data_IF_851756327853
#
_entry.id   IF_851756327853
#
_cell.length_a   1.000
_cell.length_b   1.000
_cell.length_c   1.000
_cell.angle_alpha   90.00
_cell.angle_beta   90.00
_cell.angle_gamma   90.00
#
_symmetry.space_group_name_H-M   'P 1'
#
loop_
_entity.id
_entity.type
_entity.pdbx_description
1 polymer ?
#
# COMPACT_ATOMS: atom_id res chain seq x y z
N UNK A 1 -0.30 1.00 -5.03
CA UNK A 1 -0.68 1.12 -3.68
C UNK A 1 -1.61 1.97 -3.26
N UNK A 2 -2.75 0.68 -2.64
CA UNK A 2 -4.26 1.05 -2.25
C UNK A 2 -4.22 2.08 -0.73
N UNK A 3 -4.40 3.29 -0.81
CA UNK A 3 -4.59 4.49 0.31
C UNK A 3 -5.75 4.99 0.18
N UNK A 4 -5.20 6.14 1.82
CA UNK A 4 -6.42 6.95 1.26
C UNK A 4 -5.87 8.47 1.94
N UNK A 5 -6.21 9.79 1.88
CA UNK A 5 -6.14 11.07 1.91
C UNK A 5 -5.65 10.99 2.92
N UNK A 6 -6.59 11.24 4.06
CA UNK A 6 -5.97 10.65 5.54
C UNK A 6 -5.24 9.51 6.12
N UNK A 7 -4.35 8.70 5.42
CA UNK A 7 -3.43 7.99 5.84
C UNK A 7 -1.88 8.49 6.01
N UNK A 8 -1.65 8.58 7.29
CA UNK A 8 -0.09 9.01 7.72
C UNK A 8 0.13 7.98 7.18
N UNK A 9 0.16 6.65 7.10
CA UNK A 9 0.87 5.63 6.82
C UNK A 9 1.29 5.45 5.57
N UNK A 10 0.04 5.79 4.37
CA UNK A 10 0.02 5.85 3.29
C UNK A 10 1.26 6.64 3.13
N UNK A 11 1.40 8.08 3.20
CA UNK A 11 2.47 9.27 3.42
C UNK A 11 3.74 8.47 3.43
N UNK A 12 4.11 7.98 4.52
CA UNK A 12 5.33 7.63 5.08
C UNK A 12 5.73 6.55 4.08
N UNK A 13 4.92 5.33 3.52
CA UNK A 13 5.28 4.41 2.34
C UNK A 13 5.36 5.22 1.15
N UNK A 14 4.36 6.40 0.61
CA UNK A 14 5.17 7.14 -0.57
C UNK A 14 6.36 7.91 -0.57
N UNK A 15 6.74 8.53 0.31
CA UNK A 15 7.81 8.87 1.12
C UNK A 15 9.15 7.81 0.63
N UNK A 16 9.13 6.79 1.34
CA UNK A 16 9.97 5.84 1.65
C UNK A 16 10.31 5.07 -0.14
N UNK A 17 9.35 4.86 -0.77
CA UNK A 17 9.21 4.56 -2.35
C UNK A 17 10.10 5.30 -3.24
N UNK A 18 9.47 6.51 -3.13
CA UNK A 18 10.51 8.41 -3.82
C UNK A 18 11.68 8.45 -3.42
N UNK A 19 12.10 8.13 -2.28
CA UNK A 19 13.88 8.27 -1.67
C UNK A 19 14.17 7.17 -2.39
N UNK A 20 13.54 5.55 -2.62
CA UNK A 20 15.02 4.66 -3.14
C UNK A 20 13.98 5.03 -4.49
N UNK A 21 13.48 5.55 -5.07
CA UNK A 21 13.31 5.72 -6.77
C UNK A 21 12.61 3.93 -7.47
N UNK A 22 12.12 4.25 -6.53
CA UNK A 22 10.73 2.63 -6.49
C UNK A 22 9.77 3.20 -7.32
N UNK A 23 9.22 3.34 -8.27
CA UNK A 23 7.91 3.27 -9.09
C UNK A 23 6.69 2.37 -8.47
N UNK A 24 5.08 3.32 -7.82
CA UNK A 24 4.57 2.64 -8.47
C UNK A 24 3.01 3.22 -8.37
N UNK A 25 2.08 2.58 -7.96
CA UNK A 25 0.66 2.72 -8.75
C UNK A 25 -0.12 3.55 -7.55
N UNK A 26 -0.45 4.33 -7.48
CA UNK A 26 -0.94 4.75 -6.35
C UNK A 26 -2.63 4.84 -6.68
N UNK A 27 -3.60 4.27 -5.88
CA UNK A 27 -5.07 4.06 -5.96
C UNK A 27 -5.76 4.54 -4.97
N UNK A 28 -6.69 5.60 -4.98
CA UNK A 28 -7.22 6.09 -3.58
C UNK A 28 -8.41 5.32 -3.83
N UNK A 29 -9.03 4.49 -2.56
CA UNK A 29 -9.51 3.83 -2.09
C UNK A 29 -11.30 4.34 -2.31
N UNK A 30 -11.01 5.93 -1.51
CA UNK A 30 -11.83 6.81 -1.45
C UNK A 30 -12.88 7.03 -2.77
N UNK A 31 -12.03 6.62 -4.13
CA UNK A 31 -12.55 7.35 -5.23
C UNK A 31 -12.81 6.13 -5.82
N UNK A 32 -12.49 5.12 -5.82
CA UNK A 32 -12.91 3.55 -6.31
C UNK A 32 -13.31 2.49 -5.93
N UNK A 33 -14.69 2.29 -6.03
CA UNK A 33 -15.24 1.15 -5.15
C UNK A 33 -14.86 -0.25 -5.33
N UNK A 34 -14.51 -0.33 -6.47
CA UNK A 34 -13.78 -1.96 -6.97
C UNK A 34 -12.49 -2.05 -6.36
N UNK A 35 -11.75 -1.01 -6.02
CA UNK A 35 -10.47 -0.45 -5.35
C UNK A 35 -10.72 -1.05 -3.92
N UNK A 36 -11.63 -0.88 -2.74
CA UNK A 36 -12.08 -0.45 -1.67
C UNK A 36 -12.38 -1.99 -1.19
N UNK A 37 -13.37 -2.56 -2.37
CA UNK A 37 -13.53 -3.85 -2.13
C UNK A 37 -12.78 -5.17 -2.38
N UNK A 38 -11.35 -4.73 -3.01
CA UNK A 38 -10.53 -5.47 -3.19
C UNK A 38 -9.83 -5.32 -2.18
N UNK A 39 -9.06 -4.03 -1.42
CA UNK A 39 -8.91 -4.40 -0.10
C UNK A 39 -9.85 -5.15 0.59
N UNK A 40 -10.95 -4.42 1.15
CA UNK A 40 -11.77 -5.03 1.83
C UNK A 40 -11.61 -7.00 1.79
N UNK A 41 -11.74 -7.13 0.94
CA UNK A 41 -11.31 -8.71 0.84
C UNK A 41 -10.23 -9.35 1.26
N UNK A 42 -9.25 -8.90 0.96
CA UNK A 42 -7.41 -9.20 1.61
C UNK A 42 -7.95 -8.92 3.15
N UNK A 43 -8.75 -8.16 3.34
CA UNK A 43 -8.36 -7.62 4.86
C UNK A 43 -9.53 -8.18 5.56
N UNK A 44 -10.42 -9.09 5.39
CA UNK A 44 -11.36 -9.90 5.82
C UNK A 44 -12.47 -8.76 6.06
N UNK A 45 -12.13 -7.88 5.29
CA UNK A 45 -14.01 -6.65 5.34
C UNK A 45 -12.97 -5.42 6.28
N UNK A 46 -11.87 -5.17 5.92
CA UNK A 46 -11.68 -4.31 6.42
C UNK A 46 -10.91 -3.37 5.56
N UNK A 47 -11.13 -1.92 5.46
CA UNK A 47 -10.31 -1.61 4.29
C UNK A 47 -9.22 -0.41 5.17
N UNK A 48 -8.16 -1.74 5.27
CA UNK A 48 -6.89 -1.36 5.68
C UNK A 48 -5.40 -1.00 4.82
N UNK A 49 -5.32 0.50 5.21
CA UNK A 49 -4.43 1.08 4.25
C UNK A 49 -3.54 1.71 4.63
N UNK A 50 -1.85 1.59 4.00
CA UNK A 50 -1.71 1.22 2.73
C UNK A 50 -2.04 -0.12 3.13
N UNK A 51 -2.68 -0.57 1.99
CA UNK A 51 -2.17 -2.06 1.48
C UNK A 51 -1.67 -1.96 -0.04
N UNK A 52 -0.71 -2.59 -0.23
CA UNK A 52 0.47 -3.05 -1.13
C UNK A 52 0.84 -3.98 -1.92
N UNK A 53 0.38 -4.28 -3.40
CA UNK A 53 0.68 -5.36 -3.75
C UNK A 53 1.98 -5.49 -4.41
N UNK A 54 2.48 -6.56 -5.04
CA UNK A 54 3.71 -6.27 -5.66
C UNK A 54 3.96 -7.44 -7.27
N UNK A 55 4.23 -6.92 -7.67
CA UNK A 55 4.58 -7.79 -9.16
C UNK A 55 5.01 -9.01 -8.57
N UNK A 56 5.24 -9.61 -7.65
CA UNK A 56 5.34 -11.42 -7.48
C UNK A 56 4.11 -11.74 -6.97
N UNK A 57 3.17 -11.19 -6.66
CA UNK A 57 1.91 -11.26 -5.86
C UNK A 57 1.87 -11.10 -4.68
N UNK A 58 2.95 -10.81 -4.04
CA UNK A 58 3.10 -10.79 -2.65
C UNK A 58 2.12 -9.33 -2.34
N UNK A 59 2.02 -9.64 -0.78
CA UNK A 59 1.00 -8.29 -0.32
C UNK A 59 1.53 -7.71 0.98
N UNK A 60 1.68 -6.38 1.26
CA UNK A 60 1.67 -5.91 2.60
C UNK A 60 0.70 -5.14 3.12
N UNK A 61 0.50 -5.04 4.27
CA UNK A 61 -1.07 -4.61 4.45
C UNK A 61 0.01 -3.54 5.45
N UNK A 62 -0.13 -2.06 5.76
CA UNK A 62 0.60 -0.95 6.30
C UNK A 62 1.75 -1.48 7.12
N UNK A 63 2.54 -1.83 5.94
CA UNK A 63 3.91 -1.93 6.47
C UNK A 63 4.79 -0.48 6.51
N UNK A 64 5.57 -1.10 8.13
CA UNK A 64 6.62 0.56 8.51
C UNK A 64 7.57 0.21 7.25
N UNK A 65 8.94 1.36 7.44
CA UNK A 65 9.83 1.26 6.80
C UNK A 65 10.98 0.25 6.89
N UNK A 66 10.99 -0.27 8.23
CA UNK A 66 11.52 -1.67 8.41
C UNK A 66 11.00 -3.23 7.23
N UNK A 67 9.68 -3.26 7.50
CA UNK A 67 9.06 -3.79 6.69
C UNK A 67 9.32 -3.79 4.87
N UNK A 68 9.35 -2.53 4.65
CA UNK A 68 9.17 -2.37 3.53
C UNK A 68 10.85 -2.45 2.68
N UNK A 69 11.68 -2.03 3.82
CA UNK A 69 13.27 -2.33 3.52
C UNK A 69 13.79 -3.37 3.41
N UNK A 70 13.05 -4.26 4.06
CA UNK A 70 13.37 -5.94 3.89
C UNK A 70 12.44 -6.68 2.98
N UNK A 71 11.05 -6.04 2.39
CA UNK A 71 10.93 -6.29 1.16
C UNK A 71 11.78 -5.87 -0.24
N UNK A 72 12.35 -5.27 -0.08
CA UNK A 72 13.34 -4.80 -1.23
C UNK A 72 14.65 -5.52 -1.00
N UNK A 73 15.49 -5.54 0.17
CA UNK A 73 16.60 -6.12 0.02
C UNK A 73 16.55 -7.84 -0.04
N UNK A 74 16.66 -7.82 -1.98
CA UNK A 74 17.12 -8.91 -2.05
C UNK A 74 18.33 -9.47 -2.09
#
# INVERSE_FOLDING_TARGET
MYVTTWCGDCRMARRWFDAHGIPYEYINIEEDDKAAEFVAGINGGYRSVPTIVFPDGSILVEPGPRELATKFSA
#
